data_IF_627969558838
#
_entry.id   IF_627969558838
#
_cell.length_a   1.000
_cell.length_b   1.000
_cell.length_c   1.000
_cell.angle_alpha   90.00
_cell.angle_beta   90.00
_cell.angle_gamma   90.00
#
_symmetry.space_group_name_H-M   'P 1'
#
loop_
_entity.id
_entity.type
_entity.pdbx_description
1 polymer ?
#
# COMPACT_ATOMS: atom_id res chain seq x y z
N UNK A 1 7.71 -2.75 18.77
CA UNK A 1 6.88 -1.48 19.28
C UNK A 1 5.70 -1.09 19.28
N UNK A 2 5.37 -0.41 20.26
CA UNK A 2 3.81 -0.09 20.08
C UNK A 2 3.38 1.31 19.18
N UNK A 3 2.55 1.24 18.17
CA UNK A 3 2.43 1.60 17.46
C UNK A 3 1.09 3.09 17.65
N UNK A 4 1.21 4.14 17.38
CA UNK A 4 0.15 5.01 17.82
C UNK A 4 -1.25 5.47 16.89
N UNK A 5 -2.04 4.52 16.72
CA UNK A 5 -3.00 4.74 16.20
C UNK A 5 -3.66 6.17 15.97
N UNK A 6 -3.71 7.73 16.52
CA UNK A 6 -4.25 8.49 16.61
C UNK A 6 -2.95 9.62 15.80
N UNK A 7 -1.92 9.51 16.01
CA UNK A 7 -0.80 10.12 15.18
C UNK A 7 -0.67 9.47 14.17
N UNK A 8 -1.12 8.05 13.48
CA UNK A 8 -1.06 7.49 12.41
C UNK A 8 -2.39 8.24 11.64
N UNK A 9 -3.40 8.16 12.36
CA UNK A 9 -4.94 9.13 11.41
C UNK A 9 -4.11 10.26 11.20
N UNK A 10 -3.77 11.10 12.00
CA UNK A 10 -3.44 12.87 11.34
C UNK A 10 -2.70 12.68 10.86
N UNK A 11 -1.73 11.36 10.41
CA UNK A 11 -0.24 11.63 9.36
C UNK A 11 -0.64 11.63 8.02
N UNK A 12 -2.34 10.24 8.35
CA UNK A 12 -2.70 9.70 6.31
C UNK A 12 -3.31 11.12 6.44
N UNK A 13 -4.28 11.77 7.41
CA UNK A 13 -5.13 13.33 6.97
C UNK A 13 -4.52 14.27 6.37
N UNK A 14 -3.05 13.77 6.44
CA UNK A 14 -2.32 15.41 6.31
C UNK A 14 -1.29 15.01 4.52
N UNK A 15 -1.55 13.68 4.22
CA UNK A 15 -1.10 12.83 3.40
C UNK A 15 -1.74 13.62 1.76
N UNK A 16 -3.03 13.42 1.94
CA UNK A 16 -3.48 13.74 1.29
C UNK A 16 -4.00 13.03 -0.17
N UNK A 17 -4.26 11.96 0.08
CA UNK A 17 -4.35 10.58 -0.21
C UNK A 17 -5.88 10.31 -1.68
N UNK A 18 -5.48 9.85 -2.43
CA UNK A 18 -6.94 9.73 -3.23
C UNK A 18 -7.94 9.40 -2.56
N UNK A 19 -9.37 9.74 -2.89
CA UNK A 19 -10.51 9.64 -2.29
C UNK A 19 -10.55 7.68 -2.29
N UNK A 20 -10.37 6.94 -2.74
CA UNK A 20 -10.27 5.32 -2.61
C UNK A 20 -9.21 5.52 -1.62
N UNK A 21 -7.53 5.36 -1.85
CA UNK A 21 -7.10 5.19 -0.40
C UNK A 21 -7.36 6.10 0.59
N UNK A 22 -7.87 6.91 0.76
CA UNK A 22 -8.36 7.51 1.98
C UNK A 22 -9.10 6.37 2.62
N UNK A 23 -10.07 5.47 1.97
CA UNK A 23 -11.18 5.36 2.28
C UNK A 23 -10.81 3.76 2.41
N UNK A 24 -9.59 3.23 1.74
CA UNK A 24 -8.91 1.98 2.25
C UNK A 24 -8.43 2.46 3.55
N UNK A 25 -7.39 3.34 3.71
CA UNK A 25 -6.50 3.69 4.83
C UNK A 25 -7.58 4.05 6.23
N UNK A 26 -8.46 4.44 6.20
CA UNK A 26 -9.87 4.39 6.94
C UNK A 26 -10.34 3.12 7.69
N UNK A 27 -10.51 2.29 6.94
CA UNK A 27 -10.57 0.47 6.82
C UNK A 27 -9.51 0.68 7.31
N UNK A 28 -8.64 0.32 6.93
CA UNK A 28 -7.22 -0.34 8.12
C UNK A 28 -7.32 0.09 9.72
N UNK A 29 -7.15 2.09 9.24
CA UNK A 29 -6.97 2.34 10.83
C UNK A 29 -8.67 1.71 11.79
N UNK A 30 -9.51 1.64 10.80
CA UNK A 30 -10.73 1.01 11.61
C UNK A 30 -10.64 0.22 12.30
N UNK A 31 -10.07 -1.00 11.65
CA UNK A 31 -9.44 -2.40 12.36
C UNK A 31 -7.87 -3.07 12.94
N UNK A 32 -7.69 -1.09 13.44
CA UNK A 32 -6.84 -1.66 14.63
C UNK A 32 -7.13 -1.47 15.60
N UNK A 33 -6.53 -2.60 16.55
CA UNK A 33 -7.42 -2.21 18.00
C UNK A 33 -5.87 -2.57 19.07
N UNK A 34 -6.37 -1.51 20.22
CA UNK A 34 -4.82 -1.66 20.72
C UNK A 34 -3.78 -1.07 20.19
N UNK A 35 -2.95 -1.24 20.92
CA UNK A 35 -1.45 -0.46 20.59
C UNK A 35 -0.42 -0.91 19.40
N UNK A 36 -0.95 -2.41 18.84
CA UNK A 36 -0.26 -2.93 17.56
C UNK A 36 -1.13 -2.65 16.67
N UNK A 37 -0.50 -3.11 15.38
CA UNK A 37 -1.16 -3.06 14.17
C UNK A 37 -2.75 -4.14 13.80
N UNK A 38 -3.56 -3.99 13.15
CA UNK A 38 -4.46 -4.61 12.32
C UNK A 38 -3.94 -6.04 12.44
N UNK A 39 -4.61 -6.98 12.82
CA UNK A 39 -4.28 -8.28 12.59
C UNK A 39 -4.91 -8.65 11.26
N UNK A 40 -4.93 -9.82 10.70
CA UNK A 40 -5.45 -10.40 9.39
C UNK A 40 -7.02 -10.46 9.71
N UNK A 41 -7.26 -11.37 10.68
CA UNK A 41 -8.84 -11.49 10.82
C UNK A 41 -9.67 -10.26 11.04
N UNK A 42 -9.01 -9.19 11.78
CA UNK A 42 -9.76 -8.11 12.19
C UNK A 42 -9.86 -7.53 11.23
N UNK A 43 -8.57 -7.15 9.95
CA UNK A 43 -8.84 -6.69 8.75
C UNK A 43 -9.46 -7.06 7.93
N UNK A 44 -9.21 -8.15 7.68
CA UNK A 44 -10.16 -8.62 6.66
C UNK A 44 -11.68 -8.69 7.09
N UNK A 45 -12.01 -8.52 8.17
CA UNK A 45 -14.04 -8.30 8.22
C UNK A 45 -14.08 -6.85 8.66
N UNK A 46 -13.13 -5.76 8.80
CA UNK A 46 -13.30 -4.37 8.13
C UNK A 46 -13.50 -3.83 7.04
N UNK A 47 -12.72 -5.21 5.73
CA UNK A 47 -12.55 -4.69 4.78
C UNK A 47 -13.94 -5.09 3.72
N UNK A 48 -14.29 -3.28 2.73
CA UNK A 48 -15.66 -3.59 2.43
C UNK A 48 -15.31 -4.26 1.18
N UNK A 49 -16.38 -5.23 0.80
CA UNK A 49 -16.26 -5.21 -1.25
C UNK A 49 -15.81 -4.49 -2.15
N UNK A 50 -16.05 -3.26 -1.80
CA UNK A 50 -15.90 -2.34 -2.59
C UNK A 50 -14.59 -2.19 -2.89
N UNK A 51 -13.87 -2.25 -1.57
CA UNK A 51 -12.14 -1.60 -1.26
C UNK A 51 -11.67 -3.35 -2.23
N UNK A 52 -12.04 -4.28 -1.17
CA UNK A 52 -11.30 -5.54 -1.84
C UNK A 52 -10.78 -5.88 -3.34
N UNK A 53 -11.94 -5.39 -4.02
CA UNK A 53 -11.84 -6.15 -5.35
C UNK A 53 -10.60 -5.27 -5.90
N UNK A 54 -9.84 -4.58 -5.70
CA UNK A 54 -8.64 -3.76 -5.98
C UNK A 54 -7.26 -3.76 -4.92
N UNK A 55 -7.52 -4.84 -4.45
CA UNK A 55 -6.54 -5.33 -3.22
C UNK A 55 -5.92 -6.58 -3.73
N UNK A 56 -4.30 -6.26 -3.44
CA UNK A 56 -3.75 -7.47 -3.24
C UNK A 56 -3.56 -7.73 -1.73
N UNK A 57 -3.45 -8.75 -1.59
CA UNK A 57 -2.48 -9.64 -0.46
C UNK A 57 -1.40 -10.17 -0.12
N UNK A 58 -0.08 -9.49 0.04
CA UNK A 58 1.26 -10.52 -0.53
C UNK A 58 1.89 -11.21 1.04
N UNK A 59 2.41 -12.03 1.73
CA UNK A 59 2.86 -12.48 2.82
C UNK A 59 3.99 -12.30 2.63
N UNK A 60 4.97 -11.58 3.57
CA UNK A 60 6.40 -11.65 3.33
C UNK A 60 6.53 -13.00 4.56
N UNK A 61 7.90 -13.89 4.22
CA UNK A 61 8.35 -14.51 5.04
C UNK A 61 10.26 -14.45 4.87
N UNK A 62 10.56 -13.65 5.77
CA UNK A 62 11.96 -13.56 6.21
C UNK A 62 12.95 -14.36 5.56
N UNK A 63 12.64 -15.97 5.39
CA UNK A 63 13.30 -16.95 4.86
C UNK A 63 12.97 -17.75 3.90
N UNK A 64 11.92 -16.85 3.16
CA UNK A 64 11.66 -17.34 1.79
C UNK A 64 11.10 -16.02 0.50
N UNK A 65 10.16 -16.35 -0.13
CA UNK A 65 9.60 -15.83 -0.78
C UNK A 65 8.73 -14.35 -0.48
N UNK A 66 8.07 -13.74 -0.98
CA UNK A 66 6.47 -12.99 -1.36
C UNK A 66 5.56 -12.99 -1.68
N UNK A 67 5.14 -14.97 -1.51
CA UNK A 67 3.98 -14.78 -2.28
C UNK A 67 2.66 -14.22 -2.31
N UNK A 68 1.82 -13.99 -3.25
CA UNK A 68 0.37 -13.00 -3.20
C UNK A 68 -0.35 -13.99 -2.94
N UNK A 69 -0.97 -14.07 -1.73
CA UNK A 69 -2.00 -14.93 -1.19
C UNK A 69 -3.22 -14.32 -1.69
N UNK A 70 -3.86 -13.08 -2.11
CA UNK A 70 -5.00 -12.56 -2.71
C UNK A 70 -4.78 -11.70 -3.63
N UNK A 71 -5.76 -12.03 -5.01
CA UNK A 71 -5.81 -10.49 -5.72
C UNK A 71 -7.34 -10.36 -6.02
N UNK A 72 -7.59 -9.14 -6.04
CA UNK A 72 -9.23 -8.81 -6.30
C UNK A 72 -9.36 -8.65 -7.42
N UNK A 73 -10.91 -9.06 -7.41
CA UNK A 73 -11.40 -9.33 -9.15
C UNK A 73 -10.59 -8.66 -10.18
N UNK A 74 -10.97 -7.07 -9.69
CA UNK A 74 -11.10 -6.18 -10.52
C UNK A 74 -9.26 -5.90 -11.29
N UNK A 75 -8.29 -6.22 -10.43
CA UNK A 75 -6.96 -6.63 -10.30
C UNK A 75 -6.57 -7.56 -11.56
N UNK A 76 -7.57 -9.08 -11.30
CA UNK A 76 -7.34 -9.81 -12.14
C UNK A 76 -7.61 -9.04 -13.47
N UNK A 77 -9.03 -8.90 -13.65
CA UNK A 77 -8.83 -8.08 -14.70
C UNK A 77 -8.40 -7.27 -15.70
N UNK A 78 -7.59 -5.97 -14.79
CA UNK A 78 -6.47 -5.23 -15.31
C UNK A 78 -5.33 -6.32 -15.48
N UNK A 79 -5.13 -7.38 -15.04
CA UNK A 79 -3.63 -7.71 -14.89
C UNK A 79 -3.84 -8.93 -16.11
N UNK A 80 -5.56 -9.31 -16.85
CA UNK A 80 -5.66 -10.13 -17.61
C UNK A 80 -4.85 -11.59 -16.93
N UNK A 81 -4.58 -12.06 -15.39
CA UNK A 81 -4.25 -12.95 -15.17
C UNK A 81 -4.43 -13.19 -13.35
N UNK A 82 -4.57 -14.37 -13.39
CA UNK A 82 -4.65 -14.60 -11.71
C UNK A 82 -3.28 -14.20 -11.21
N UNK A 83 -2.64 -14.23 -10.19
CA UNK A 83 -1.20 -13.79 -9.88
C UNK A 83 -1.35 -14.27 -8.18
N UNK A 84 -2.16 -15.28 -7.90
CA UNK A 84 -1.93 -15.91 -6.87
C UNK A 84 -1.15 -16.86 -6.55
N UNK A 85 -0.41 -16.89 -5.84
CA UNK A 85 0.63 -18.05 -5.47
C UNK A 85 2.23 -17.76 -5.97
N UNK A 86 2.17 -16.38 -7.00
CA UNK A 86 3.26 -15.37 -7.62
C UNK A 86 4.15 -14.88 -6.26
N UNK A 87 5.50 -15.13 -6.55
CA UNK A 87 6.22 -13.72 -6.01
C UNK A 87 6.03 -12.48 -6.34
N UNK A 88 5.87 -11.63 -5.33
CA UNK A 88 5.11 -10.26 -5.80
C UNK A 88 6.27 -9.28 -6.18
N UNK A 89 7.33 -9.70 -6.21
CA UNK A 89 9.20 -8.95 -5.99
C UNK A 89 9.43 -9.78 -8.10
N UNK A 90 9.24 -11.08 -7.65
CA UNK A 90 9.49 -11.65 -9.32
C UNK A 90 8.52 -11.49 -10.61
N UNK A 91 7.64 -10.75 -10.45
CA UNK A 91 6.32 -10.46 -11.23
C UNK A 91 6.98 -9.11 -11.77
N UNK A 92 7.56 -8.42 -11.19
CA UNK A 92 8.30 -7.66 -11.32
C UNK A 92 9.20 -7.26 -12.64
N UNK A 93 9.06 -6.46 -13.91
CA UNK A 93 10.81 -6.37 -14.58
C UNK A 93 12.02 -6.20 -13.68
N UNK A 94 12.66 -6.30 -13.77
CA UNK A 94 13.85 -7.00 -13.37
C UNK A 94 14.68 -5.79 -12.62
N UNK A 95 14.58 -4.78 -13.96
CA UNK A 95 15.32 -3.72 -13.09
C UNK A 95 14.52 -3.04 -12.05
N UNK A 96 13.47 -3.00 -11.53
CA UNK A 96 12.01 -2.73 -10.65
C UNK A 96 12.34 -3.78 -9.31
N UNK A 97 12.84 -4.57 -9.20
CA UNK A 97 12.88 -5.59 -8.44
C UNK A 97 13.24 -5.12 -7.32
N UNK A 98 14.81 -4.44 -7.10
CA UNK A 98 15.47 -3.41 -5.65
C UNK A 98 14.19 -2.60 -5.56
N UNK A 99 13.27 -1.83 -6.53
CA UNK A 99 12.67 -0.81 -5.73
C UNK A 99 11.38 -1.55 -5.44
N UNK A 100 10.95 -2.49 -5.75
CA UNK A 100 9.61 -2.79 -5.20
C UNK A 100 10.14 -3.79 -3.83
N UNK A 101 11.12 -4.71 -3.60
CA UNK A 101 11.83 -4.91 -2.30
C UNK A 101 11.47 -3.98 -1.31
N UNK A 102 12.76 -2.91 -1.62
CA UNK A 102 12.70 -1.60 -1.15
C UNK A 102 11.67 -1.09 -0.03
N UNK A 103 10.08 -1.33 -0.96
CA UNK A 103 9.01 -0.96 -0.26
C UNK A 103 8.24 -1.92 0.33
N UNK A 104 8.81 -3.25 -0.04
CA UNK A 104 7.95 -4.49 0.87
C UNK A 104 8.87 -4.07 2.21
N UNK A 105 10.22 -4.30 2.55
CA UNK A 105 11.34 -4.38 3.57
C UNK A 105 11.00 -3.34 4.03
N UNK A 106 10.28 -1.48 3.67
CA UNK A 106 9.45 -0.61 4.64
C UNK A 106 8.26 -0.72 5.35
N UNK A 107 7.79 -1.57 4.22
CA UNK A 107 5.70 -1.45 5.10
C UNK A 107 6.27 -2.68 6.39
N UNK A 108 7.13 -3.84 5.69
CA UNK A 108 6.49 -4.86 6.94
C UNK A 108 7.51 -4.43 7.86
N UNK A 109 8.72 -3.28 8.06
CA UNK A 109 9.14 -2.31 8.90
C UNK A 109 8.35 -1.52 9.93
N UNK A 110 6.74 -1.55 9.70
CA UNK A 110 5.73 -0.47 10.04
C UNK A 110 5.76 0.52 9.25
N UNK A 111 6.05 0.97 7.99
CA UNK A 111 5.81 2.20 7.08
C UNK A 111 4.61 1.85 6.55
N UNK A 112 3.92 3.28 6.15
CA UNK A 112 2.79 3.53 4.78
C UNK A 112 3.27 3.82 3.40
N UNK A 113 3.56 3.10 2.78
CA UNK A 113 3.97 3.07 1.29
C UNK A 113 2.66 4.12 0.26
N UNK A 114 2.83 4.84 -0.11
CA UNK A 114 2.30 5.87 -1.47
C UNK A 114 3.13 5.33 -2.22
N UNK A 115 2.15 5.42 -3.95
CA UNK A 115 2.96 5.53 -4.82
C UNK A 115 2.20 5.85 -5.85
N UNK A 116 2.39 6.89 -6.79
CA UNK A 116 1.34 7.50 -7.79
C UNK A 116 2.17 6.89 -9.20
N UNK A 117 0.98 6.75 -9.81
CA UNK A 117 1.79 6.54 -11.13
C UNK A 117 1.00 6.98 -12.36
N UNK A 118 1.59 8.00 -12.75
CA UNK A 118 0.77 8.89 -14.18
C UNK A 118 1.11 7.66 -15.52
N UNK A 119 -0.46 7.71 -15.83
CA UNK A 119 -0.18 6.30 -16.85
C UNK A 119 -1.15 7.00 -18.54
N UNK A 120 -0.38 7.07 -19.72
CA UNK A 120 -0.95 7.45 -20.70
C UNK A 120 -2.05 6.22 -20.85
N UNK A 121 -3.17 7.29 -21.74
CA UNK A 121 -4.45 6.14 -22.04
C UNK A 121 -4.06 6.17 -23.77
N UNK A 122 -4.60 4.83 -24.08
CA UNK A 122 -4.69 4.69 -25.47
C UNK A 122 -5.12 6.07 -26.22
N UNK A 123 -5.90 6.60 -25.57
CA UNK A 123 -6.47 7.52 -26.33
C UNK A 123 -6.03 9.45 -26.42
N UNK A 124 -4.70 9.31 -25.78
CA UNK A 124 -3.45 10.58 -25.24
C UNK A 124 -3.89 10.85 -24.45
N UNK A 125 -4.27 10.54 -23.40
CA UNK A 125 -5.18 11.19 -22.02
C UNK A 125 -4.18 10.67 -21.19
N UNK A 126 -3.40 11.42 -20.27
CA UNK A 126 -3.29 11.04 -18.34
C UNK A 126 -3.78 11.12 -17.41
N UNK A 127 -3.55 9.96 -16.93
CA UNK A 127 -4.64 9.52 -15.99
C UNK A 127 -3.83 9.07 -14.58
N UNK A 128 -3.87 9.77 -13.45
CA UNK A 128 -3.37 9.06 -12.12
C UNK A 128 -4.21 8.00 -11.65
N UNK A 129 -2.83 6.90 -11.33
CA UNK A 129 -3.36 5.95 -10.26
C UNK A 129 -1.99 6.17 -9.10
N UNK A 130 -3.17 5.86 -8.05
CA UNK A 130 -2.68 5.61 -6.61
C UNK A 130 -2.13 4.23 -6.10
N UNK A 131 -1.34 4.04 -5.54
CA UNK A 131 -1.59 2.47 -4.92
C UNK A 131 -0.79 2.66 -3.49
N UNK A 132 -1.73 2.49 -2.70
CA UNK A 132 -1.19 2.60 -0.72
C UNK A 132 -1.25 1.08 -0.64
N UNK A 133 -0.05 1.03 0.45
CA UNK A 133 0.48 -0.36 0.95
C UNK A 133 0.54 0.01 2.47
N UNK A 134 0.18 -0.95 2.94
CA UNK A 134 0.36 -1.28 4.64
C UNK A 134 0.62 -2.38 4.83
N UNK A 135 1.08 -2.81 6.23
CA UNK A 135 1.47 -4.09 6.89
C UNK A 135 0.00 -4.16 7.41
N UNK A 136 0.26 -5.27 7.96
CA UNK A 136 -0.73 -6.54 9.18
C UNK A 136 0.22 -6.60 10.45
N UNK A 137 -0.38 -6.61 11.39
CA UNK A 137 0.42 -6.98 12.64
C UNK A 137 1.33 -8.53 12.31
N UNK A 138 2.47 -8.39 12.78
CA UNK A 138 3.55 -9.79 12.62
C UNK A 138 2.67 -10.39 13.35
N UNK A 139 2.80 -12.05 12.78
CA UNK A 139 2.13 -12.84 13.46
C UNK A 139 3.01 -13.48 14.34
N UNK A 140 2.66 -15.11 15.19
CA UNK A 140 3.66 -15.30 15.98
C UNK A 140 5.08 -15.75 15.20
N UNK A 141 4.26 -16.49 13.51
CA UNK A 141 5.09 -17.82 13.35
C UNK A 141 6.11 -16.69 12.28
N UNK A 142 6.25 -15.25 12.74
CA UNK A 142 7.43 -14.27 12.07
C UNK A 142 6.51 -13.49 10.58
N UNK A 143 5.32 -14.52 10.20
CA UNK A 143 5.18 -13.44 8.91
C UNK A 143 4.15 -12.42 9.14
N UNK A 144 4.25 -11.49 7.97
CA UNK A 144 3.49 -10.26 7.79
C UNK A 144 3.08 -9.99 6.64
N UNK A 145 1.26 -10.07 6.37
CA UNK A 145 0.88 -9.57 5.39
C UNK A 145 1.01 -7.77 5.10
N UNK A 146 1.36 -7.91 4.04
CA UNK A 146 1.35 -6.39 3.37
C UNK A 146 0.25 -6.68 2.09
N UNK A 147 -0.87 -5.31 2.88
CA UNK A 147 -1.75 -5.48 1.54
C UNK A 147 -1.77 -3.94 1.02
N UNK A 148 -1.54 -4.03 -0.44
CA UNK A 148 -1.73 -3.12 -1.14
C UNK A 148 -2.93 -2.89 -2.33
N UNK A 149 -3.27 -1.57 -1.95
CA UNK A 149 -4.79 -1.12 -2.71
C UNK A 149 -4.20 -0.48 -4.09
N UNK A 150 -5.17 -0.02 -4.59
CA UNK A 150 -5.27 0.59 -5.53
C UNK A 150 -6.37 1.27 -6.20
N UNK A 151 -5.80 2.54 -6.20
CA UNK A 151 -7.22 3.72 -6.49
C UNK A 151 -7.19 4.09 -7.98
N UNK A 152 -8.17 3.38 -8.57
CA UNK A 152 -8.47 3.40 -10.05
C UNK A 152 -9.68 4.50 -10.58
N UNK A 153 -10.13 5.19 -8.98
CA UNK A 153 -11.48 5.94 -9.63
C UNK A 153 -11.18 6.56 -10.55
N UNK A 154 -10.55 7.71 -10.97
CA UNK A 154 -9.85 8.13 -11.99
C UNK A 154 -10.22 7.41 -13.27
N UNK A 155 -9.93 6.58 -13.64
CA UNK A 155 -9.96 5.53 -14.92
C UNK A 155 -11.67 5.50 -14.85
N UNK A 156 -12.61 4.73 -13.75
CA UNK A 156 -13.74 4.06 -13.57
C UNK A 156 -14.57 5.14 -13.80
N UNK A 157 -14.65 6.26 -15.07
CA UNK A 157 -16.25 6.84 -15.65
C UNK A 157 -15.98 7.24 -16.75
N UNK A 158 -15.29 6.62 -17.56
CA UNK A 158 -15.35 6.23 -18.94
C UNK A 158 -15.82 5.57 -19.61
N UNK A 159 -17.46 6.31 -20.53
CA UNK A 159 -18.52 4.80 -20.67
C UNK A 159 -17.60 3.98 -21.74
N UNK A 160 -16.23 4.02 -22.25
CA UNK A 160 -15.20 3.62 -23.09
C UNK A 160 -13.90 3.73 -22.04
N UNK A 161 -13.84 2.96 -21.11
CA UNK A 161 -12.67 2.86 -20.11
C UNK A 161 -11.64 2.39 -21.33
N UNK A 162 -10.54 3.58 -21.07
CA UNK A 162 -9.33 3.61 -22.40
C UNK A 162 -8.51 2.68 -21.81
N UNK A 163 -8.41 1.53 -22.37
CA UNK A 163 -7.19 0.83 -21.95
C UNK A 163 -5.73 1.70 -21.76
N UNK A 164 -5.14 1.31 -20.48
CA UNK A 164 -3.77 2.19 -20.30
C UNK A 164 -2.82 1.27 -21.38
N UNK A 165 -2.09 1.87 -21.99
CA UNK A 165 -1.00 1.76 -23.13
C UNK A 165 -0.28 0.63 -22.41
N UNK A 166 0.20 0.59 -20.87
CA UNK A 166 0.96 -0.54 -20.21
C UNK A 166 -0.04 -0.13 -18.52
N UNK A 167 0.22 -1.17 -18.17
CA UNK A 167 -0.24 -1.38 -16.43
C UNK A 167 1.04 -1.13 -15.82
N UNK A 168 2.25 -1.88 -16.13
CA UNK A 168 3.78 -1.44 -15.38
C UNK A 168 4.37 -0.58 -15.90
N UNK A 169 4.43 0.38 -15.41
CA UNK A 169 5.23 1.77 -15.51
C UNK A 169 5.86 1.49 -14.52
N UNK A 170 7.34 2.38 -14.46
CA UNK A 170 8.16 3.19 -13.49
C UNK A 170 7.23 3.81 -12.37
N UNK A 171 7.19 3.76 -11.04
CA UNK A 171 6.68 4.75 -10.01
C UNK A 171 7.22 6.18 -10.11
N UNK A 172 6.14 7.01 -11.05
CA UNK A 172 6.60 7.95 -10.88
C UNK A 172 7.04 9.19 -9.82
N UNK A 173 6.53 8.49 -8.65
CA UNK A 173 6.67 9.24 -6.99
C UNK A 173 6.39 7.88 -6.48
N UNK A 174 7.47 8.18 -5.41
CA UNK A 174 7.17 6.57 -4.18
C UNK A 174 7.60 7.53 -2.80
N UNK A 175 6.42 7.57 -1.97
CA UNK A 175 6.80 8.07 -0.81
C UNK A 175 6.84 6.89 0.26
N UNK A 176 7.59 6.64 1.07
CA UNK A 176 7.29 5.88 2.28
C UNK A 176 7.63 6.57 3.42
N UNK A 177 6.25 6.32 4.13
CA UNK A 177 6.08 7.22 5.73
C UNK A 177 6.01 5.96 6.55
N UNK A 178 7.04 6.28 7.91
CA UNK A 178 6.92 5.30 9.07
C UNK A 178 5.61 6.20 9.67
N UNK A 179 5.49 4.77 10.21
CA UNK A 179 4.16 4.44 11.13
C UNK A 179 4.78 5.07 12.65
N UNK A 180 4.30 6.34 13.00
CA UNK A 180 4.69 6.70 14.12
C UNK A 180 4.25 5.58 15.28
N UNK A 181 5.62 5.27 15.77
CA UNK A 181 5.38 4.83 17.53
C UNK A 181 4.90 5.65 18.67
N UNK A 182 4.94 5.19 19.61
CA UNK A 182 4.39 6.20 20.84
C UNK A 182 6.11 6.71 21.44
N UNK A 183 7.10 6.18 21.32
CA UNK A 183 8.38 6.95 21.42
C UNK A 183 8.09 8.17 20.70
N UNK A 184 7.75 8.46 19.29
CA UNK A 184 7.73 9.76 18.62
C UNK A 184 7.04 11.14 19.18
N UNK A 185 6.51 10.97 19.96
CA UNK A 185 5.43 11.31 20.56
C UNK A 185 6.03 12.30 21.88
N UNK A 186 7.16 11.73 22.35
CA UNK A 186 7.93 11.88 23.80
C UNK A 186 8.51 12.64 23.82
N UNK A 187 9.37 13.29 22.93
CA UNK A 187 9.91 14.63 22.39
C UNK A 187 9.53 15.53 20.74
N UNK A 188 8.71 16.13 20.93
CA UNK A 188 8.37 17.39 20.23
C UNK A 188 9.14 18.06 19.86
N UNK A 189 10.27 18.26 19.99
CA UNK A 189 10.98 19.59 20.06
C UNK A 189 12.60 19.07 19.38
N UNK A 190 12.66 17.86 18.86
CA UNK A 190 14.25 17.79 18.22
C UNK A 190 14.01 17.73 16.26
N UNK A 191 12.80 17.78 15.76
CA UNK A 191 12.95 18.10 14.22
C UNK A 191 13.06 19.28 13.77
N UNK A 192 13.31 20.79 14.71
CA UNK A 192 13.57 21.40 14.23
C UNK A 192 14.91 22.43 14.83
N UNK A 193 16.17 21.87 13.99
CA UNK A 193 16.96 22.54 14.31
C UNK A 193 18.77 22.12 14.38
N UNK A 194 19.17 21.27 12.86
CA UNK A 194 20.71 22.32 12.86
C UNK A 194 20.89 22.14 11.20
N UNK A 195 21.03 23.30 10.58
CA UNK A 195 21.52 23.85 9.59
C UNK A 195 22.95 23.55 9.91
N UNK A 196 24.15 23.02 9.34
CA UNK A 196 25.43 22.79 9.43
C UNK A 196 25.73 23.43 8.36
N UNK A 197 26.62 24.98 8.20
CA UNK A 197 27.58 25.48 7.59
C UNK A 197 28.48 24.57 7.27
#
# INVERSE_FOLDING_TARGET
MPHNKEATQQLLESLGLAPGSQQFADQWLSAWDGADLPGDDGFDKALSHDIRRFTVFSEYNPRGGIPIRFVGEEIRRLARADLTGLDYVDIAPPETRGERMRRVLAAVSGAFIRVTHQLTLKTGGEQFVETVSVPLREREDGLTTMVCFMDVSGLMGQHETPEPDAFAGVPDITEIVPIPGDAVLAYPGQLAGKGLR
#
